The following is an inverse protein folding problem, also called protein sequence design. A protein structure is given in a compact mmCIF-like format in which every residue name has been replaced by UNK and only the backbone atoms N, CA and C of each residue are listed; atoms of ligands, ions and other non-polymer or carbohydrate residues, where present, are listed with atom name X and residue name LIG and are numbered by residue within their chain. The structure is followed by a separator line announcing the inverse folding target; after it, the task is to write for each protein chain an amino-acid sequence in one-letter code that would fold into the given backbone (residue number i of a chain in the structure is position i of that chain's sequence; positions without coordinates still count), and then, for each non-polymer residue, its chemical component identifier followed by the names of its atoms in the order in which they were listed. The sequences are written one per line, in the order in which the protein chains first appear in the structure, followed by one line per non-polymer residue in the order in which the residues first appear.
data_IF_291051801527
#
_entry.id   IF_291051801527
#
_cell.length_a   1.000
_cell.length_b   1.000
_cell.length_c   1.000
_cell.angle_alpha   90.00
_cell.angle_beta   90.00
_cell.angle_gamma   90.00
#
_symmetry.space_group_name_H-M   'P 1'
#
loop_
_entity.id
_entity.type
_entity.pdbx_description
1 polymer ?
#
# COMPACT_ATOMS: atom_id res chain seq x y z
N UNK A 1 30.14 54.75 26.92
CA UNK A 1 29.67 55.68 28.28
C UNK A 1 28.10 55.58 28.46
N UNK A 2 27.70 55.25 29.54
CA UNK A 2 26.72 55.33 30.39
C UNK A 2 25.16 55.09 30.16
N UNK A 3 24.93 54.20 30.90
CA UNK A 3 23.70 54.11 31.77
C UNK A 3 23.11 55.20 32.22
N UNK A 4 22.42 55.63 32.79
CA UNK A 4 21.37 54.67 33.80
C UNK A 4 20.00 54.67 33.66
N UNK A 5 19.10 53.45 34.01
CA UNK A 5 18.41 53.43 35.64
C UNK A 5 17.37 54.49 35.77
N UNK A 6 15.88 54.20 36.19
CA UNK A 6 15.22 54.88 37.05
C UNK A 6 14.18 53.88 37.29
N UNK A 7 14.01 53.11 38.75
CA UNK A 7 13.11 52.51 39.19
C UNK A 7 11.69 53.48 39.90
N UNK A 8 10.54 53.60 40.16
CA UNK A 8 9.37 53.60 41.27
C UNK A 8 8.76 53.21 41.13
N UNK A 9 8.15 51.88 41.84
CA UNK A 9 7.62 52.12 43.06
C UNK A 9 6.08 52.48 43.25
N UNK A 10 5.47 51.64 43.57
CA UNK A 10 4.28 51.46 45.02
C UNK A 10 3.30 52.16 44.65
N UNK A 11 2.13 51.77 44.66
CA UNK A 11 0.98 51.46 45.91
C UNK A 11 -0.08 50.36 45.89
N UNK A 12 -0.32 50.01 47.33
CA UNK A 12 -1.45 48.81 47.44
C UNK A 12 -2.39 49.96 47.29
N UNK A 13 -3.51 49.00 47.50
CA UNK A 13 -4.99 48.82 48.25
C UNK A 13 -5.83 47.73 47.70
N UNK A 14 -5.24 46.54 48.63
CA UNK A 14 -6.81 46.27 49.28
C UNK A 14 -8.71 45.11 48.48
N UNK A 15 -8.03 43.81 48.61
CA UNK A 15 -9.42 42.97 49.14
C UNK A 15 -10.50 43.18 48.19
N UNK A 16 -11.69 42.38 47.87
CA UNK A 16 -12.27 41.80 48.00
C UNK A 16 -12.46 40.40 47.01
N UNK A 17 -12.82 39.51 47.96
CA UNK A 17 -12.94 38.04 48.26
C UNK A 17 -14.30 37.83 47.19
N UNK A 18 -13.60 37.23 45.97
CA UNK A 18 -15.00 36.47 45.53
C UNK A 18 -14.48 34.78 44.96
N UNK A 19 -14.51 34.37 45.68
CA UNK A 19 -14.54 32.53 45.85
C UNK A 19 -15.46 32.08 44.33
N UNK A 20 -15.05 32.03 43.24
CA UNK A 20 -15.29 31.21 42.16
C UNK A 20 -14.72 30.07 42.20
N UNK A 21 -15.50 28.85 42.32
CA UNK A 21 -14.87 27.40 42.12
C UNK A 21 -15.20 27.23 41.02
N UNK A 22 -14.24 27.75 40.23
CA UNK A 22 -13.38 26.87 38.98
C UNK A 22 -13.27 25.46 38.78
N UNK A 23 -13.98 24.77 39.01
CA UNK A 23 -13.87 23.34 38.76
C UNK A 23 -13.30 23.31 36.95
N UNK A 24 -11.84 23.34 37.41
CA UNK A 24 -11.08 22.74 36.17
C UNK A 24 -11.87 21.46 35.77
N UNK A 25 -12.55 21.63 34.86
CA UNK A 25 -12.37 20.73 33.86
C UNK A 25 -11.27 20.16 32.98
N UNK A 26 -10.24 19.37 33.47
CA UNK A 26 -9.21 19.19 32.91
C UNK A 26 -10.22 17.96 31.67
N UNK A 27 -10.14 18.45 30.52
CA UNK A 27 -10.11 17.77 29.89
C UNK A 27 -8.87 16.94 29.61
N UNK A 28 -8.36 16.10 29.48
CA UNK A 28 -7.61 15.48 29.25
C UNK A 28 -6.90 15.28 28.21
N UNK A 29 -6.42 15.68 27.70
CA UNK A 29 -5.69 15.65 25.96
C UNK A 29 -4.83 14.44 26.62
N UNK A 30 -5.22 13.24 26.21
CA UNK A 30 -4.70 11.94 25.77
C UNK A 30 -3.41 12.80 24.10
N UNK A 31 -1.94 12.71 25.04
CA UNK A 31 -1.79 13.26 23.64
C UNK A 31 -1.95 11.79 22.52
N UNK A 32 -2.48 12.50 21.15
CA UNK A 32 -2.81 11.39 20.06
C UNK A 32 -1.40 11.07 19.10
N UNK A 33 -0.54 10.96 19.90
CA UNK A 33 0.34 10.66 19.24
C UNK A 33 1.24 9.68 20.05
N UNK A 34 1.51 8.93 21.29
CA UNK A 34 2.25 8.01 21.38
C UNK A 34 1.50 6.43 20.85
N UNK A 35 2.44 5.83 20.46
CA UNK A 35 2.68 4.44 19.87
C UNK A 35 1.86 3.70 20.85
N UNK A 36 0.79 2.87 20.51
CA UNK A 36 0.04 2.02 21.36
C UNK A 36 0.66 0.40 20.74
N UNK A 37 -0.17 -0.38 21.38
CA UNK A 37 0.29 -2.05 21.30
C UNK A 37 -1.06 -1.54 20.15
N UNK A 38 -0.63 -2.85 19.15
CA UNK A 38 -1.45 -3.04 17.74
C UNK A 38 -3.04 -2.88 17.72
N UNK A 39 -3.10 -4.28 18.90
CA UNK A 39 -4.83 -3.83 19.45
C UNK A 39 -5.35 -2.81 19.50
N UNK A 40 -4.47 -1.77 20.48
CA UNK A 40 -5.39 -1.12 21.11
C UNK A 40 -5.52 0.34 19.89
N UNK A 41 -4.37 0.31 18.76
CA UNK A 41 -4.69 0.94 18.19
C UNK A 41 -5.22 1.41 16.50
N UNK A 42 -5.53 -0.63 16.34
CA UNK A 42 -6.82 -0.97 15.67
C UNK A 42 -8.25 -0.41 16.27
N UNK A 43 -8.31 -1.20 17.52
CA UNK A 43 -9.36 -0.14 18.06
C UNK A 43 -9.75 0.98 18.17
N UNK A 44 -8.60 1.72 18.34
CA UNK A 44 -8.60 3.52 18.43
C UNK A 44 -8.68 4.29 16.72
N UNK A 45 -8.16 3.16 15.91
CA UNK A 45 -8.75 3.84 14.92
C UNK A 45 -9.95 3.16 14.50
N UNK A 46 -10.89 2.31 14.21
CA UNK A 46 -11.88 2.12 13.95
C UNK A 46 -12.75 3.05 15.01
N UNK A 47 -13.10 3.12 16.36
CA UNK A 47 -13.55 3.88 17.29
C UNK A 47 -13.54 5.10 16.34
N UNK A 48 -12.55 5.72 16.54
CA UNK A 48 -12.43 7.54 16.27
C UNK A 48 -13.13 7.14 14.48
N UNK A 49 -12.97 6.15 13.86
CA UNK A 49 -14.09 6.18 12.33
C UNK A 49 -15.01 6.02 12.26
N UNK A 50 -15.62 5.37 13.21
CA UNK A 50 -16.81 4.89 13.21
C UNK A 50 -17.94 6.76 14.71
N UNK A 51 -16.88 6.88 14.97
CA UNK A 51 -17.49 8.24 15.72
C UNK A 51 -17.48 9.17 14.81
N UNK A 52 -17.35 9.33 14.08
CA UNK A 52 -17.43 10.59 12.55
C UNK A 52 -18.33 10.33 11.65
N UNK A 53 -18.89 9.25 12.05
CA UNK A 53 -20.17 8.92 10.65
C UNK A 53 -21.72 9.24 11.25
N UNK A 54 -21.15 9.66 12.89
CA UNK A 54 -23.11 10.43 13.36
C UNK A 54 -22.71 11.83 13.56
N UNK A 55 -21.41 12.38 12.88
CA UNK A 55 -21.06 13.96 12.34
C UNK A 55 -21.33 14.17 10.83
N UNK A 56 -22.26 13.46 10.40
CA UNK A 56 -21.97 13.20 8.88
C UNK A 56 -23.33 14.85 8.13
N UNK A 57 -22.26 16.08 7.68
CA UNK A 57 -22.99 16.87 7.24
C UNK A 57 -24.58 17.00 6.79
N UNK A 58 -25.34 17.96 7.51
CA UNK A 58 -27.21 17.66 7.24
C UNK A 58 -27.45 17.35 5.81
N UNK A 59 -26.69 17.53 4.78
CA UNK A 59 -27.20 17.59 3.33
C UNK A 59 -27.28 16.15 3.26
N UNK A 60 -26.31 15.22 3.74
CA UNK A 60 -25.96 13.69 3.72
C UNK A 60 -27.16 13.49 4.67
N UNK A 61 -27.63 13.65 5.56
CA UNK A 61 -28.47 12.93 6.61
C UNK A 61 -29.76 13.31 6.11
N UNK A 62 -30.12 14.39 4.97
CA UNK A 62 -31.23 14.23 4.43
C UNK A 62 -31.56 13.69 3.29
N UNK A 63 -30.88 12.85 2.82
CA UNK A 63 -30.81 11.96 1.49
C UNK A 63 -30.95 10.49 2.55
N UNK A 64 -30.55 10.52 3.56
CA UNK A 64 -31.08 9.14 4.40
C UNK A 64 -32.95 9.31 4.82
N UNK A 65 -32.84 10.21 5.43
CA UNK A 65 -34.55 10.89 5.93
C UNK A 65 -35.46 10.44 4.67
N UNK A 66 -35.17 11.23 3.29
CA UNK A 66 -35.93 10.90 2.30
C UNK A 66 -36.47 9.39 1.75
N UNK A 67 -35.19 8.40 2.40
CA UNK A 67 -35.46 7.06 1.54
C UNK A 67 -35.50 6.10 2.64
N UNK A 68 -35.75 6.31 3.87
CA UNK A 68 -36.51 5.59 4.98
C UNK A 68 -37.97 5.92 5.30
N UNK A 69 -38.72 4.50 4.53
CA UNK A 69 -40.06 4.29 4.83
C UNK A 69 -40.14 3.75 6.41
N UNK A 70 -41.06 4.62 6.92
CA UNK A 70 -41.76 4.39 8.71
C UNK A 70 -41.85 2.75 9.22
N UNK A 71 -40.74 1.79 8.82
CA UNK A 71 -40.23 0.25 9.63
C UNK A 71 -39.47 0.69 10.78
N UNK A 72 -39.84 0.16 11.69
CA UNK A 72 -38.84 0.30 13.16
C UNK A 72 -38.08 -0.46 13.22
N UNK A 73 -36.94 -0.85 12.24
CA UNK A 73 -35.94 -1.45 12.38
C UNK A 73 -34.89 -0.63 11.49
N UNK A 74 -33.93 0.28 12.14
CA UNK A 74 -33.01 1.35 11.19
C UNK A 74 -32.48 0.20 10.60
N UNK A 75 -32.45 -0.31 9.57
CA UNK A 75 -31.58 -0.84 8.25
C UNK A 75 -30.21 -0.66 8.29
N UNK A 76 -29.62 -1.75 8.79
CA UNK A 76 -27.75 -1.53 8.66
C UNK A 76 -27.06 -0.45 8.07
N UNK A 77 -26.69 -0.07 8.24
CA UNK A 77 -25.37 0.31 7.28
C UNK A 77 -24.33 -0.49 6.54
N UNK A 78 -24.79 -0.75 5.62
CA UNK A 78 -23.67 -2.27 4.45
C UNK A 78 -22.32 -1.70 4.47
N UNK A 79 -21.10 -2.37 4.57
CA UNK A 79 -20.07 -2.21 4.00
C UNK A 79 -19.21 -2.98 3.66
N UNK A 80 -18.28 -2.83 2.37
CA UNK A 80 -17.72 -3.97 1.74
C UNK A 80 -16.26 -3.04 2.19
N UNK A 81 -15.15 -4.49 2.34
CA UNK A 81 -13.89 -3.94 2.70
C UNK A 81 -13.25 -4.50 1.28
N UNK A 82 -12.90 -3.28 0.85
CA UNK A 82 -11.32 -3.64 -0.02
C UNK A 82 -9.97 -4.27 0.53
N UNK A 83 -9.45 -5.06 0.63
CA UNK A 83 -8.78 -5.68 1.39
C UNK A 83 -7.03 -4.40 1.75
N UNK A 84 -6.61 -4.33 2.85
CA UNK A 84 -6.10 -3.47 3.30
C UNK A 84 -4.45 -4.45 3.06
N UNK A 85 -3.58 -2.65 2.91
CA UNK A 85 -2.43 -2.91 1.90
C UNK A 85 -1.56 -1.88 2.92
N UNK A 86 -0.04 -2.54 3.03
CA UNK A 86 0.66 -1.68 3.29
C UNK A 86 0.73 -0.45 1.89
N UNK A 87 0.86 0.63 2.65
CA UNK A 87 1.23 2.14 1.59
C UNK A 87 2.19 1.88 0.82
N UNK A 88 3.71 1.25 1.03
CA UNK A 88 4.56 1.51 0.69
C UNK A 88 4.99 0.61 -0.44
N UNK A 89 4.89 -0.57 -0.22
CA UNK A 89 4.83 -1.51 -0.88
C UNK A 89 3.39 -1.98 -2.37
N UNK A 90 2.43 -1.41 -1.80
CA UNK A 90 1.07 -1.84 -2.01
C UNK A 90 0.59 -3.07 -1.84
N UNK A 91 1.32 -3.80 -0.79
CA UNK A 91 0.93 -5.39 -0.46
C UNK A 91 0.56 -5.85 0.47
N UNK A 92 -0.73 -6.47 0.83
CA UNK A 92 -0.96 -7.79 1.19
C UNK A 92 -0.02 -8.36 2.51
N UNK A 93 0.27 -8.04 3.29
CA UNK A 93 1.01 -9.16 4.37
C UNK A 93 0.13 -9.76 5.50
N UNK A 94 0.68 -10.75 6.23
CA UNK A 94 -0.07 -11.15 7.33
C UNK A 94 -0.50 -10.11 8.40
N UNK A 95 0.35 -8.74 8.60
CA UNK A 95 0.20 -7.58 9.71
C UNK A 95 -1.18 -6.88 8.76
N UNK A 96 -1.41 -6.66 7.55
CA UNK A 96 -2.09 -6.11 6.99
C UNK A 96 -3.98 -7.15 7.03
N UNK A 97 -3.85 -8.44 7.66
CA UNK A 97 -4.92 -9.31 7.64
C UNK A 97 -4.86 -9.21 8.68
N UNK A 98 -3.96 -8.95 9.41
CA UNK A 98 -4.47 -8.72 11.12
C UNK A 98 -5.27 -7.83 11.40
N UNK A 99 -5.08 -6.54 10.81
CA UNK A 99 -5.41 -5.57 10.49
C UNK A 99 -6.94 -5.20 10.47
N UNK A 100 -7.17 -6.07 9.02
CA UNK A 100 -8.52 -6.05 9.24
C UNK A 100 -9.58 -7.04 9.89
N UNK A 101 -9.08 -8.50 10.41
CA UNK A 101 -9.69 -9.27 11.76
C UNK A 101 -9.53 -8.07 12.51
N UNK A 102 -8.60 -7.30 13.03
CA UNK A 102 -9.33 -6.67 14.68
C UNK A 102 -10.48 -5.49 14.23
N UNK A 103 -10.52 -5.10 12.76
CA UNK A 103 -11.30 -3.75 12.67
C UNK A 103 -13.00 -4.27 12.38
N UNK A 104 -12.75 -5.44 11.79
CA UNK A 104 -14.30 -6.39 11.05
C UNK A 104 -14.53 -6.57 12.66
N UNK A 105 -13.95 -7.33 13.64
CA UNK A 105 -14.22 -8.06 14.73
C UNK A 105 -14.84 -6.44 15.56
N UNK A 106 -13.77 -5.49 16.02
CA UNK A 106 -14.33 -4.37 16.28
C UNK A 106 -15.30 -3.73 16.08
N UNK A 107 -15.79 -3.88 14.92
CA UNK A 107 -16.98 -3.24 14.36
C UNK A 107 -18.16 -4.38 14.39
N UNK A 108 -18.26 -5.53 14.18
CA UNK A 108 -19.61 -6.26 14.39
C UNK A 108 -19.66 -6.49 16.07
N UNK A 109 -18.60 -6.45 16.97
CA UNK A 109 -19.16 -6.41 18.61
C UNK A 109 -19.81 -5.34 19.12
N UNK A 110 -19.10 -3.79 18.66
CA UNK A 110 -19.37 -2.54 19.01
C UNK A 110 -20.31 -1.47 18.63
N UNK A 111 -20.15 -2.00 17.11
CA UNK A 111 -21.14 -1.06 15.98
C UNK A 111 -21.79 -2.02 15.67
N UNK A 112 -23.47 -2.05 16.06
CA UNK A 112 -24.06 -3.52 15.46
C UNK A 112 -25.04 -2.75 14.34
N UNK A 113 -24.68 -1.60 13.94
CA UNK A 113 -25.47 -0.63 13.17
C UNK A 113 -24.86 -0.55 11.75
N UNK A 114 -23.71 -1.47 11.82
CA UNK A 114 -22.89 -1.85 10.78
C UNK A 114 -22.90 -3.07 9.99
N UNK A 115 -23.00 -3.53 9.26
CA UNK A 115 -23.15 -5.00 8.47
C UNK A 115 -22.26 -5.12 7.04
N UNK A 116 -21.04 -6.12 7.59
CA UNK A 116 -19.66 -6.17 6.49
C UNK A 116 -20.71 -7.57 5.55
N UNK A 117 -20.58 -7.19 4.21
CA UNK A 117 -20.89 -7.77 2.81
C UNK A 117 -19.43 -8.27 2.36
N UNK A 118 -19.32 -9.52 1.32
CA UNK A 118 -18.04 -9.68 1.14
C UNK A 118 -17.98 -9.15 -0.19
N UNK A 119 -16.28 -8.79 -0.13
CA UNK A 119 -16.00 -7.89 -1.64
C UNK A 119 -15.82 -8.69 -2.79
N UNK A 120 -17.17 -8.36 -3.08
CA UNK A 120 -17.73 -8.90 -4.19
C UNK A 120 -18.37 -8.04 -5.36
N UNK A 121 -18.77 -8.33 -6.27
CA UNK A 121 -19.12 -7.07 -7.18
C UNK A 121 -20.84 -7.14 -7.62
N UNK A 122 -21.26 -8.58 -6.93
CA UNK A 122 -22.82 -8.30 -6.64
C UNK A 122 -23.11 -7.61 -5.43
N UNK A 123 -21.82 -7.47 -4.60
CA UNK A 123 -22.33 -6.85 -3.31
C UNK A 123 -22.41 -5.21 -3.24
N UNK A 124 -21.31 -4.74 -4.57
CA UNK A 124 -20.65 -3.29 -4.20
C UNK A 124 -22.37 -2.46 -4.78
N UNK A 125 -23.28 -3.04 -5.11
CA UNK A 125 -24.79 -2.28 -5.63
C UNK A 125 -25.49 -2.08 -4.14
N UNK A 126 -25.19 -3.40 -3.76
CA UNK A 126 -26.28 -2.78 -2.29
C UNK A 126 -25.32 -1.88 -1.00
N UNK A 127 -23.93 -2.42 -0.64
CA UNK A 127 -22.89 -1.80 0.25
C UNK A 127 -23.09 -0.16 -0.08
N UNK A 128 -23.19 0.31 1.31
CA UNK A 128 -23.47 1.94 1.37
C UNK A 128 -22.19 2.54 1.61
N UNK A 129 -21.04 1.53 1.98
CA UNK A 129 -19.82 2.21 2.09
C UNK A 129 -19.10 1.29 1.85
N UNK A 130 -17.82 1.58 1.19
CA UNK A 130 -16.33 1.11 0.69
C UNK A 130 -15.50 1.39 2.25
N UNK A 131 -15.12 0.24 2.94
CA UNK A 131 -14.20 0.78 3.96
C UNK A 131 -12.59 0.17 3.00
N UNK A 132 -11.66 1.47 3.42
CA UNK A 132 -10.08 1.12 2.99
C UNK A 132 -9.06 1.02 4.02
N UNK A 133 -8.11 0.65 4.22
CA UNK A 133 -7.32 0.60 5.35
C UNK A 133 -5.77 0.49 4.33
N UNK A 134 -4.61 1.37 5.49
CA UNK A 134 -3.42 1.10 5.16
C UNK A 134 -2.94 0.80 6.29
N UNK A 135 -1.67 0.24 6.04
CA UNK A 135 -0.26 0.79 6.97
C UNK A 135 0.71 1.45 6.45
N UNK A 136 1.57 1.94 7.31
CA UNK A 136 2.73 3.00 6.77
C UNK A 136 3.83 2.67 7.90
N UNK A 137 5.20 2.29 7.50
CA UNK A 137 6.24 2.65 8.90
C UNK A 137 6.63 4.02 8.72
N UNK A 138 6.93 4.57 9.81
CA UNK A 138 6.95 5.95 10.27
C UNK A 138 8.95 5.73 10.49
N UNK A 139 9.26 6.09 9.47
CA UNK A 139 10.64 6.21 9.71
C UNK A 139 11.51 7.09 10.65
N UNK A 140 10.79 7.85 10.73
CA UNK A 140 11.83 9.15 11.90
C UNK A 140 11.33 8.31 13.63
N UNK A 141 10.41 7.82 13.55
CA UNK A 141 9.84 7.58 15.09
C UNK A 141 10.91 7.11 15.62
N UNK A 142 11.06 7.44 17.00
CA UNK A 142 12.03 6.88 17.78
C UNK A 142 11.87 5.44 18.18
N UNK A 143 11.09 4.31 18.54
CA UNK A 143 10.93 3.04 18.75
C UNK A 143 9.88 3.19 17.16
N UNK A 144 10.30 1.43 16.73
CA UNK A 144 9.54 0.79 15.53
C UNK A 144 8.52 1.10 15.54
N UNK A 145 7.51 2.11 15.14
CA UNK A 145 6.00 2.57 15.26
C UNK A 145 5.74 2.46 13.57
N UNK A 146 4.27 1.98 13.47
CA UNK A 146 3.43 1.58 12.25
C UNK A 146 2.43 2.73 12.02
N UNK A 147 1.85 3.49 11.15
CA UNK A 147 0.74 4.21 11.42
C UNK A 147 -0.30 3.30 11.09
N UNK A 148 -1.49 3.15 11.50
CA UNK A 148 -2.84 2.11 11.03
C UNK A 148 -3.95 3.52 10.10
N UNK A 149 -4.60 3.20 9.60
CA UNK A 149 -4.81 4.29 8.77
C UNK A 149 -6.18 3.24 8.13
N UNK A 150 -7.63 4.31 8.40
CA UNK A 150 -8.95 3.83 8.06
C UNK A 150 -9.67 4.60 7.11
N UNK A 151 -9.98 4.59 5.83
CA UNK A 151 -11.11 5.27 5.66
C UNK A 151 -12.67 5.21 4.91
N UNK A 152 -13.85 5.75 5.69
CA UNK A 152 -14.84 5.16 4.61
C UNK A 152 -15.68 5.73 3.50
N UNK A 153 -15.69 5.03 3.12
CA UNK A 153 -16.31 6.07 1.72
C UNK A 153 -17.76 5.82 1.05
N UNK A 154 -18.31 6.57 1.35
CA UNK A 154 -19.63 6.48 0.12
C UNK A 154 -19.30 6.10 -1.03
N UNK A 155 -20.00 5.13 -1.68
CA UNK A 155 -20.04 4.80 -2.68
C UNK A 155 -20.67 5.75 -3.82
N UNK A 156 -21.89 5.79 -3.63
CA UNK A 156 -22.50 6.25 -4.47
C UNK A 156 -22.28 7.43 -4.65
N UNK A 157 -21.54 8.51 -3.59
CA UNK A 157 -21.28 9.81 -3.95
C UNK A 157 -19.81 9.55 -4.37
N UNK A 158 -19.27 9.01 -4.01
CA UNK A 158 -17.50 8.70 -4.38
C UNK A 158 -17.35 9.69 -2.60
N UNK A 159 -17.61 10.40 -1.92
CA UNK A 159 -17.11 11.11 -0.75
C UNK A 159 -16.83 10.19 0.54
N UNK A 160 -15.50 10.55 1.16
CA UNK A 160 -14.96 10.15 1.88
C UNK A 160 -15.85 10.59 3.15
N UNK A 161 -16.89 9.89 3.81
CA UNK A 161 -17.49 10.39 5.20
C UNK A 161 -16.98 10.23 6.45
N UNK A 162 -15.63 9.59 6.71
CA UNK A 162 -14.82 9.12 7.40
C UNK A 162 -13.77 9.02 7.83
N UNK A 163 -12.39 9.34 8.59
CA UNK A 163 -11.28 9.03 8.23
C UNK A 163 -10.35 8.79 9.70
N UNK A 164 -9.66 8.31 9.80
CA UNK A 164 -8.72 7.87 10.85
C UNK A 164 -7.75 7.12 11.13
N UNK A 165 -6.92 7.31 11.95
CA UNK A 165 -5.45 6.99 12.09
C UNK A 165 -4.95 6.77 13.65
N UNK A 166 -4.46 5.96 13.77
CA UNK A 166 -3.63 5.39 15.06
C UNK A 166 -1.99 4.91 14.88
N UNK A 167 -1.37 5.24 16.48
CA UNK A 167 -0.07 5.02 16.15
C UNK A 167 -0.11 3.51 16.57
N UNK A 168 0.94 2.86 16.20
CA UNK A 168 0.45 1.14 16.62
C UNK A 168 1.98 0.92 16.48
N UNK A 169 2.89 0.12 18.15
CA UNK A 169 4.69 -0.42 18.33
C UNK A 169 4.34 -1.26 16.64
N UNK A 170 5.83 -1.08 16.27
CA UNK A 170 5.87 -2.36 15.39
C UNK A 170 6.17 -3.48 15.99
N UNK A 171 6.33 -4.05 17.20
CA UNK A 171 6.60 -5.05 18.14
C UNK A 171 5.97 -6.47 17.53
N UNK A 172 6.46 -7.55 17.25
CA UNK A 172 5.96 -8.62 16.48
C UNK A 172 5.23 -8.65 15.56
N UNK A 173 5.23 -7.67 14.82
CA UNK A 173 4.71 -7.90 13.63
C UNK A 173 5.17 -8.50 12.10
N UNK A 174 4.00 -9.06 11.90
CA UNK A 174 4.68 -10.03 10.43
C UNK A 174 3.95 -9.38 9.47
N UNK A 175 5.36 -8.76 8.59
CA UNK A 175 5.18 -8.21 7.23
C UNK A 175 5.35 -9.25 6.05
N UNK A 176 5.06 -10.59 6.39
CA UNK A 176 5.48 -11.00 5.76
C UNK A 176 4.13 -11.10 4.47
N UNK A 177 4.45 -10.94 2.90
CA UNK A 177 3.65 -10.62 2.31
C UNK A 177 2.88 -12.26 2.25
N UNK A 178 1.81 -11.74 1.57
CA UNK A 178 0.19 -13.05 1.30
C UNK A 178 0.97 -13.77 -0.18
N UNK A 179 0.93 -14.75 -0.06
CA UNK A 179 1.35 -15.75 -1.04
C UNK A 179 1.28 -14.97 -2.55
N UNK A 180 0.26 -14.66 -2.97
CA UNK A 180 0.34 -13.99 -4.04
C UNK A 180 1.73 -12.78 -4.60
N UNK A 181 1.61 -11.93 -3.77
CA UNK A 181 2.62 -10.94 -3.01
C UNK A 181 3.92 -11.46 -3.07
N UNK A 182 3.86 -12.55 -2.49
CA UNK A 182 5.33 -12.86 -1.87
C UNK A 182 5.86 -13.38 -3.21
N UNK A 183 5.11 -14.54 -4.43
CA UNK A 183 5.45 -15.23 -5.90
C UNK A 183 5.43 -13.91 -6.42
N UNK A 184 4.75 -12.55 -6.93
CA UNK A 184 4.94 -11.94 -7.48
C UNK A 184 6.08 -11.32 -8.02
N UNK A 185 6.57 -11.40 -9.31
CA UNK A 185 7.90 -11.09 -9.90
C UNK A 185 8.40 -9.56 -9.99
N UNK A 186 6.95 -8.88 -9.98
CA UNK A 186 7.12 -7.15 -9.45
C UNK A 186 7.27 -6.55 -8.55
N UNK A 187 7.27 -5.41 -7.87
CA UNK A 187 6.67 -4.71 -7.04
C UNK A 187 5.22 -4.20 -7.25
N UNK A 188 4.23 -4.88 -7.14
CA UNK A 188 2.71 -4.31 -7.48
C UNK A 188 2.51 -3.18 -6.65
N UNK A 189 2.55 -1.68 -7.53
CA UNK A 189 2.41 -0.45 -6.87
C UNK A 189 2.28 0.33 -7.86
N UNK A 190 1.09 0.56 -8.58
CA UNK A 190 0.54 1.22 -9.97
C UNK A 190 -0.88 2.37 -9.62
N UNK A 191 -0.67 3.40 -10.31
CA UNK A 191 -1.81 3.90 -10.42
C UNK A 191 -3.40 3.74 -8.84
N UNK A 192 -3.64 2.60 -9.64
CA UNK A 192 -5.14 2.32 -8.75
C UNK A 192 -4.35 1.75 -7.04
N UNK A 193 -3.17 1.43 -7.16
CA UNK A 193 -2.80 1.29 -5.51
C UNK A 193 -2.42 2.17 -5.04
N UNK A 194 -1.59 3.68 -6.05
CA UNK A 194 -1.73 4.28 -5.39
C UNK A 194 -3.09 5.68 -5.01
N UNK A 195 -4.10 5.55 -5.76
CA UNK A 195 -5.40 6.05 -5.55
C UNK A 195 -6.27 5.11 -4.48
N UNK A 196 -6.17 4.06 -4.39
CA UNK A 196 -6.34 3.35 -3.20
C UNK A 196 -5.92 4.25 -1.90
N UNK A 197 -4.79 4.27 -1.57
CA UNK A 197 -3.53 4.75 -0.58
C UNK A 197 -4.02 6.18 -0.87
N UNK A 198 -4.03 7.08 -1.69
CA UNK A 198 -4.61 8.80 -1.56
C UNK A 198 -5.95 8.48 -0.85
N UNK A 199 -6.75 7.93 -0.87
CA UNK A 199 -8.59 7.91 -0.56
C UNK A 199 -8.31 7.28 0.88
N UNK A 200 -7.58 5.92 1.21
CA UNK A 200 -7.45 6.17 2.76
C UNK A 200 -7.28 7.54 3.52
N UNK A 201 -5.97 7.99 2.65
CA UNK A 201 -6.03 9.40 3.53
C UNK A 201 -6.28 10.19 3.21
N UNK A 202 -7.46 10.51 2.53
CA UNK A 202 -8.28 11.43 1.90
C UNK A 202 -9.53 12.04 3.25
N UNK A 203 -9.52 13.59 3.77
CA UNK A 203 -10.09 13.85 4.14
C UNK A 203 -11.69 13.55 4.15
N UNK A 204 -12.61 13.64 5.58
CA UNK A 204 -13.30 13.55 5.57
C UNK A 204 -14.23 14.80 4.60
N UNK A 205 -15.48 14.19 4.07
CA UNK A 205 -16.02 15.61 3.29
C UNK A 205 -15.79 15.81 1.39
N UNK A 206 -14.06 15.24 1.45
CA UNK A 206 -13.29 15.34 0.09
C UNK A 206 -13.92 13.79 -0.58
N UNK A 207 -13.81 14.04 -1.84
CA UNK A 207 -13.61 13.45 -2.94
C UNK A 207 -12.61 11.98 -2.82
N UNK A 208 -13.46 10.92 -2.63
CA UNK A 208 -11.87 10.12 -2.96
C UNK A 208 -11.36 9.87 -4.21
N UNK A 209 -10.19 9.15 -4.89
CA UNK A 209 -9.49 9.40 -5.62
C UNK A 209 -10.23 9.01 -6.85
N UNK A 210 -10.28 9.26 -8.24
CA UNK A 210 -11.64 8.89 -9.12
C UNK A 210 -11.11 7.63 -9.55
N UNK A 211 -9.71 7.61 -10.04
CA UNK A 211 -9.11 6.85 -11.12
C UNK A 211 -9.31 5.04 -10.02
N UNK A 212 -9.31 5.46 -8.74
CA UNK A 212 -9.46 4.31 -8.11
C UNK A 212 -10.85 3.62 -7.61
N UNK A 213 -11.53 4.77 -7.99
CA UNK A 213 -13.35 4.66 -7.49
C UNK A 213 -13.98 3.90 -8.85
N UNK A 214 -13.51 4.54 -9.99
CA UNK A 214 -13.99 3.41 -11.35
C UNK A 214 -13.56 2.58 -11.47
N UNK A 215 -12.62 1.74 -10.78
CA UNK A 215 -12.22 1.09 -10.85
C UNK A 215 -12.28 -0.17 -9.52
N UNK A 216 -13.13 -0.06 -8.64
CA UNK A 216 -13.51 -0.63 -7.33
C UNK A 216 -14.38 -1.77 -7.95
N UNK A 217 -15.18 -2.19 -9.21
CA UNK A 217 -15.94 -3.14 -9.38
C UNK A 217 -14.57 -4.25 -10.11
N UNK A 218 -13.71 -4.03 -10.54
CA UNK A 218 -12.73 -4.80 -10.94
C UNK A 218 -11.90 -5.61 -10.25
N UNK A 219 -11.86 -4.55 -9.39
CA UNK A 219 -10.85 -4.39 -8.12
C UNK A 219 -11.70 -6.04 -7.24
N UNK A 220 -12.69 -5.97 -7.29
CA UNK A 220 -13.09 -7.21 -6.39
C UNK A 220 -13.15 -8.17 -7.38
N UNK A 221 -13.10 -8.65 -8.58
CA UNK A 221 -12.80 -9.82 -9.38
C UNK A 221 -11.29 -9.93 -9.24
N UNK A 222 -10.49 -8.93 -9.31
CA UNK A 222 -8.80 -9.14 -8.86
C UNK A 222 -8.84 -10.08 -7.60
N UNK A 223 -9.71 -9.23 -6.50
CA UNK A 223 -9.44 -9.76 -4.60
C UNK A 223 -9.72 -11.02 -4.81
N UNK A 224 -11.02 -11.77 -5.69
CA UNK A 224 -11.11 -12.32 -5.26
C UNK A 224 -10.23 -14.08 -6.14
N UNK A 225 -9.65 -13.55 -7.56
CA UNK A 225 -8.61 -14.07 -8.15
C UNK A 225 -7.27 -14.51 -7.36
N UNK A 226 -7.06 -13.33 -6.50
CA UNK A 226 -5.81 -13.66 -5.64
C UNK A 226 -6.45 -14.37 -4.68
N UNK A 227 -7.49 -14.79 -4.00
CA UNK A 227 -7.99 -15.11 -2.91
C UNK A 227 -8.10 -16.79 -3.08
N UNK A 228 -8.27 -17.14 -4.44
CA UNK A 228 -8.35 -18.48 -5.12
C UNK A 228 -7.06 -18.80 -5.16
N UNK A 229 -6.43 -17.77 -6.04
CA UNK A 229 -4.48 -17.78 -5.97
C UNK A 229 -3.69 -18.61 -4.54
N UNK A 230 -4.00 -17.37 -2.98
CA UNK A 230 -3.57 -18.18 -2.15
C UNK A 230 -4.31 -19.26 -1.66
N UNK A 231 -5.47 -19.98 -2.22
CA UNK A 231 -6.51 -21.45 -2.20
C UNK A 231 -5.41 -22.13 -2.53
N UNK A 232 -4.60 -21.98 -3.41
CA UNK A 232 -3.67 -22.97 -4.67
C UNK A 232 -4.89 -23.41 -5.66
N UNK A 233 -5.98 -22.34 -5.36
CA UNK A 233 -7.16 -22.99 -6.69
C UNK A 233 -6.66 -22.26 -8.14
N UNK A 234 -5.69 -22.30 -8.41
CA UNK A 234 -4.74 -21.54 -9.94
C UNK A 234 -5.39 -21.88 -11.14
N UNK A 235 -6.40 -22.87 -11.64
CA UNK A 235 -7.14 -22.54 -12.76
C UNK A 235 -8.49 -21.96 -12.44
N UNK A 236 -8.96 -21.81 -11.44
CA UNK A 236 -9.99 -20.55 -10.88
C UNK A 236 -9.83 -19.37 -11.01
N UNK A 237 -8.67 -19.20 -10.30
CA UNK A 237 -8.05 -17.46 -9.91
C UNK A 237 -7.43 -17.27 -11.63
N UNK A 238 -6.74 -18.46 -12.28
CA UNK A 238 -6.80 -17.76 -13.95
C UNK A 238 -7.84 -17.45 -14.67
N UNK A 239 -9.06 -17.72 -14.03
CA UNK A 239 -10.24 -17.50 -15.41
C UNK A 239 -10.87 -16.23 -14.34
N UNK A 240 -10.53 -15.69 -13.56
CA UNK A 240 -11.07 -14.70 -12.64
C UNK A 240 -10.17 -13.44 -13.49
N UNK A 241 -8.77 -13.97 -13.37
CA UNK A 241 -7.80 -12.51 -13.74
C UNK A 241 -7.68 -12.34 -15.24
N UNK A 242 -8.25 -12.93 -15.98
CA UNK A 242 -8.74 -13.04 -17.74
C UNK A 242 -10.16 -12.10 -17.70
N UNK A 243 -11.10 -12.79 -16.59
CA UNK A 243 -12.06 -11.84 -16.60
C UNK A 243 -11.99 -10.37 -16.27
N UNK A 244 -11.09 -10.22 -14.84
CA UNK A 244 -10.28 -9.11 -15.16
C UNK A 244 -10.30 -8.12 -16.15
N UNK A 245 -8.96 -8.66 -17.09
CA UNK A 245 -8.21 -8.16 -18.15
C UNK A 245 -9.29 -8.04 -19.17
N UNK A 246 -10.63 -8.65 -19.31
CA UNK A 246 -11.35 -8.00 -20.76
C UNK A 246 -11.77 -6.87 -20.53
N UNK A 247 -11.78 -6.35 -19.12
CA UNK A 247 -12.05 -4.75 -19.57
C UNK A 247 -10.97 -3.50 -19.03
N UNK A 248 -11.23 -2.43 -19.48
CA UNK A 248 -10.04 -1.56 -19.67
C UNK A 248 -9.52 -1.17 -18.46
N UNK A 249 -10.36 -1.26 -16.96
CA UNK A 249 -10.18 -0.91 -15.79
C UNK A 249 -10.04 -1.71 -15.69
N UNK A 250 -9.39 -2.88 -16.32
CA UNK A 250 -8.96 -4.15 -15.25
C UNK A 250 -7.06 -4.48 -15.58
N UNK A 251 -6.81 -3.54 -16.46
CA UNK A 251 -5.50 -3.42 -17.15
C UNK A 251 -4.76 -3.14 -16.08
N UNK A 252 -4.15 -3.60 -15.45
CA UNK A 252 -3.89 -3.30 -13.94
C UNK A 252 -2.46 -4.32 -13.81
N UNK A 253 -1.73 -3.99 -13.05
CA UNK A 253 -0.36 -4.77 -12.80
C UNK A 253 -0.33 -5.95 -11.70
N UNK A 254 -1.81 -5.98 -11.29
CA UNK A 254 -2.22 -6.92 -10.07
C UNK A 254 -2.75 -8.02 -10.88
N UNK A 255 -3.77 -7.84 -12.31
CA UNK A 255 -4.13 -8.85 -12.93
C UNK A 255 -3.17 -9.46 -13.81
N UNK A 256 -2.11 -8.62 -14.59
CA UNK A 256 -1.50 -8.90 -15.16
C UNK A 256 -0.79 -10.38 -14.61
N UNK A 257 -0.20 -9.88 -13.05
CA UNK A 257 0.96 -10.30 -12.48
C UNK A 257 0.10 -11.98 -12.16
N UNK A 258 -1.16 -11.82 -11.93
CA UNK A 258 -2.42 -12.74 -11.29
C UNK A 258 -2.35 -14.01 -12.68
N UNK A 259 -2.47 -13.94 -14.04
CA UNK A 259 -2.00 -14.44 -15.16
C UNK A 259 -0.32 -15.03 -14.93
N UNK A 260 0.39 -14.15 -15.11
CA UNK A 260 1.63 -14.48 -15.25
C UNK A 260 1.94 -15.76 -13.84
N UNK A 261 1.77 -15.57 -12.77
CA UNK A 261 1.67 -16.28 -11.60
C UNK A 261 0.91 -17.82 -11.75
N UNK A 262 -0.37 -17.48 -12.28
CA UNK A 262 -1.32 -18.72 -12.39
C UNK A 262 -0.54 -19.54 -13.43
N UNK A 263 -0.12 -18.70 -14.63
CA UNK A 263 0.02 -19.30 -15.83
C UNK A 263 1.44 -20.47 -15.41
N UNK A 264 2.50 -19.64 -14.33
CA UNK A 264 3.83 -20.63 -14.07
C UNK A 264 3.32 -21.83 -13.39
N UNK A 265 2.31 -21.89 -12.41
CA UNK A 265 1.68 -22.76 -11.35
C UNK A 265 1.22 -23.97 -11.97
N UNK A 266 0.60 -23.62 -13.67
CA UNK A 266 -0.51 -24.36 -14.16
C UNK A 266 0.61 -25.00 -15.22
N UNK A 267 1.88 -24.62 -15.48
CA UNK A 267 3.21 -24.90 -15.99
C UNK A 267 2.65 -24.31 -17.94
N UNK A 268 2.01 -23.43 -18.11
CA UNK A 268 1.88 -22.64 -18.87
C UNK A 268 2.75 -21.78 -19.79
N UNK A 269 3.59 -21.77 -19.66
CA UNK A 269 5.13 -21.27 -19.90
C UNK A 269 4.83 -19.94 -20.75
N UNK A 270 4.26 -20.21 -22.46
CA UNK A 270 3.97 -19.22 -22.97
C UNK A 270 3.19 -18.22 -22.98
N UNK A 271 2.08 -18.63 -21.97
CA UNK A 271 1.16 -17.79 -21.02
C UNK A 271 1.47 -16.74 -20.55
N UNK A 272 2.67 -17.33 -19.32
CA UNK A 272 3.34 -16.75 -18.13
C UNK A 272 4.54 -15.89 -18.86
N UNK A 273 5.01 -16.19 -19.98
CA UNK A 273 6.36 -15.26 -21.22
C UNK A 273 5.00 -14.16 -21.25
N UNK A 274 4.16 -14.48 -22.34
CA UNK A 274 3.24 -13.45 -22.74
C UNK A 274 2.53 -11.94 -21.60
N UNK A 275 2.18 -12.73 -20.68
CA UNK A 275 1.83 -11.98 -19.28
C UNK A 275 2.76 -11.22 -18.92
N UNK A 276 3.88 -11.80 -18.46
CA UNK A 276 5.36 -10.87 -18.39
C UNK A 276 5.83 -9.85 -19.05
N UNK A 277 5.57 -10.21 -20.59
CA UNK A 277 5.63 -9.01 -21.44
C UNK A 277 5.00 -7.76 -20.92
N UNK A 278 3.29 -8.03 -21.14
CA UNK A 278 2.23 -7.18 -20.67
C UNK A 278 2.54 -6.09 -18.99
N UNK A 279 3.28 -6.89 -18.43
CA UNK A 279 3.65 -6.41 -17.17
C UNK A 279 4.75 -5.46 -17.23
N UNK A 280 5.62 -5.96 -18.31
CA UNK A 280 7.05 -5.01 -18.25
C UNK A 280 6.25 -4.00 -19.17
N UNK A 281 4.80 -3.65 -19.93
CA UNK A 281 4.64 -2.72 -20.89
C UNK A 281 3.94 -1.87 -20.15
N UNK A 282 3.22 -2.01 -19.06
CA UNK A 282 2.70 -1.20 -17.71
C UNK A 282 3.51 -0.86 -16.95
N UNK A 283 5.05 -1.49 -16.85
CA UNK A 283 5.66 -1.02 -15.76
C UNK A 283 6.67 0.21 -16.45
N UNK A 284 6.33 0.22 -17.60
CA UNK A 284 7.49 1.11 -18.83
C UNK A 284 6.62 2.00 -18.40
N UNK A 285 4.84 2.04 -18.83
CA UNK A 285 4.57 3.41 -19.01
C UNK A 285 3.83 4.03 -18.23
N UNK A 286 3.91 3.67 -16.79
CA UNK A 286 4.09 4.06 -15.51
C UNK A 286 4.97 4.37 -14.90
N UNK A 287 6.25 4.01 -15.21
CA UNK A 287 7.33 4.41 -14.67
C UNK A 287 7.38 4.02 -13.43
N UNK A 288 7.41 2.09 -13.34
CA UNK A 288 7.21 1.77 -12.01
C UNK A 288 7.08 0.45 -12.32
N UNK A 289 8.41 0.25 -13.18
CA UNK A 289 9.27 -1.49 -13.52
C UNK A 289 9.88 -1.94 -12.41
N UNK A 290 9.62 -2.22 -11.30
CA UNK A 290 10.78 -2.78 -10.04
C UNK A 290 10.56 -4.33 -10.52
N UNK A 291 11.74 -5.37 -10.38
CA UNK A 291 11.90 -6.85 -10.83
C UNK A 291 12.27 -6.86 -9.69
N UNK A 292 11.73 -8.37 -8.93
CA UNK A 292 12.75 -9.07 -7.74
C UNK A 292 13.60 -9.98 -8.13
N UNK A 293 15.22 -9.63 -8.94
CA UNK A 293 16.17 -10.32 -8.92
C UNK A 293 16.66 -10.76 -8.04
N UNK A 294 16.64 -11.55 -7.43
CA UNK A 294 17.47 -12.51 -5.95
C UNK A 294 19.23 -13.09 -6.37
N UNK A 295 19.59 -12.56 -6.18
CA UNK A 295 21.19 -12.53 -6.49
C UNK A 295 21.70 -14.03 -4.66
N UNK A 296 23.03 -14.27 -5.34
CA UNK A 296 23.76 -15.04 -4.11
C UNK A 296 24.66 -13.85 -3.36
N UNK A 297 24.27 -13.99 -1.71
CA UNK A 297 24.71 -13.36 -0.87
C UNK A 297 26.58 -12.50 -1.70
N UNK A 298 26.62 -11.31 -1.88
CA UNK A 298 27.58 -10.80 -1.86
C UNK A 298 28.08 -10.92 -3.14
N UNK A 299 27.37 -11.92 -3.69
CA UNK A 299 27.71 -11.64 -5.54
C UNK A 299 26.17 -10.77 -6.51
N UNK A 300 26.94 -11.12 -7.69
CA UNK A 300 26.18 -10.34 -8.79
C UNK A 300 25.40 -11.67 -9.60
N UNK A 301 26.10 -13.38 -9.35
CA UNK A 301 25.05 -14.25 -9.59
C UNK A 301 23.81 -14.60 -8.74
N UNK A 302 22.59 -14.80 -9.70
CA UNK A 302 21.37 -14.66 -9.20
C UNK A 302 21.61 -16.31 -8.80
N UNK A 303 20.50 -16.31 -7.50
CA UNK A 303 20.49 -17.39 -6.76
C UNK A 303 20.10 -18.84 -7.84
N UNK A 304 20.88 -19.60 -7.17
CA UNK A 304 21.11 -21.00 -7.73
C UNK A 304 19.75 -21.82 -8.08
N UNK A 305 18.74 -21.60 -6.83
CA UNK A 305 17.91 -22.36 -7.04
C UNK A 305 17.01 -22.26 -8.26
N UNK A 306 16.85 -23.37 -9.53
CA UNK A 306 16.35 -22.92 -10.71
C UNK A 306 14.63 -22.82 -10.11
N UNK A 307 14.10 -22.78 -9.07
CA UNK A 307 12.87 -22.55 -8.42
C UNK A 307 12.74 -21.14 -8.83
N UNK A 308 13.64 -20.64 -7.68
CA UNK A 308 13.78 -19.05 -7.61
C UNK A 308 14.06 -18.18 -9.23
N UNK A 309 15.39 -18.89 -9.68
CA UNK A 309 15.62 -17.74 -10.58
C UNK A 309 15.59 -18.40 -12.29
N UNK A 310 14.71 -19.77 -12.54
CA UNK A 310 14.78 -20.12 -13.60
C UNK A 310 14.11 -19.27 -14.94
N UNK A 311 13.30 -18.43 -13.89
CA UNK A 311 12.24 -17.40 -15.00
C UNK A 311 13.34 -16.10 -15.31
N UNK A 312 14.73 -16.05 -14.93
CA UNK A 312 15.17 -14.78 -15.51
C UNK A 312 15.12 -14.74 -16.64
N UNK A 313 16.08 -15.47 -17.68
CA UNK A 313 16.65 -14.99 -18.38
C UNK A 313 15.16 -14.69 -19.32
N UNK A 314 14.03 -15.20 -19.42
CA UNK A 314 12.71 -14.76 -19.97
C UNK A 314 12.62 -13.49 -19.53
N UNK A 315 12.42 -13.08 -17.88
CA UNK A 315 12.24 -11.46 -17.71
C UNK A 315 12.82 -10.62 -18.49
N UNK A 316 14.36 -11.28 -18.59
CA UNK A 316 15.51 -10.01 -18.91
C UNK A 316 15.25 -9.74 -20.66
N UNK A 317 14.36 -11.29 -21.34
CA UNK A 317 14.06 -10.98 -22.62
C UNK A 317 13.32 -9.89 -22.65
N UNK A 318 11.99 -10.10 -21.91
CA UNK A 318 11.13 -9.37 -22.27
C UNK A 318 10.94 -7.65 -21.64
N UNK A 319 11.99 -7.94 -20.76
CA UNK A 319 12.05 -6.54 -20.31
C UNK A 319 12.75 -5.61 -21.25
N UNK A 320 13.91 -6.47 -22.14
CA UNK A 320 14.42 -5.73 -23.36
C UNK A 320 14.02 -5.40 -24.31
N UNK A 321 13.17 -6.68 -24.96
CA UNK A 321 11.99 -6.34 -25.81
C UNK A 321 11.07 -5.18 -25.23
N UNK A 322 10.44 -5.14 -24.45
CA UNK A 322 9.91 -3.86 -23.82
C UNK A 322 9.92 -2.77 -23.75
N UNK A 323 11.29 -2.00 -23.49
CA UNK A 323 12.48 -1.57 -23.83
C UNK A 323 12.13 -0.82 -25.22
N UNK A 324 13.02 -1.53 -25.85
CA UNK A 324 12.92 -0.93 -27.35
C UNK A 324 11.85 -0.73 -28.49
N UNK A 325 10.65 -1.67 -27.69
CA UNK A 325 9.20 -1.16 -28.34
C UNK A 325 8.78 -0.05 -27.70
N UNK A 326 9.12 0.63 -26.73
CA UNK A 326 8.62 1.99 -26.27
C UNK A 326 9.24 2.72 -26.36
N UNK A 327 10.53 2.58 -27.77
CA UNK A 327 11.86 2.95 -27.66
C UNK A 327 12.43 4.14 -26.26
N UNK A 328 12.43 3.12 -25.05
CA UNK A 328 12.48 4.60 -23.65
C UNK A 328 13.68 4.23 -23.48
N UNK A 329 14.25 5.07 -23.24
CA UNK A 329 15.83 5.21 -22.45
C UNK A 329 15.40 4.88 -20.92
N UNK A 330 16.64 3.74 -20.28
CA UNK A 330 16.08 3.85 -18.58
C UNK A 330 17.53 4.07 -17.74
N UNK A 331 17.19 3.83 -17.25
CA UNK A 331 18.39 3.77 -15.66
C UNK A 331 18.49 2.59 -15.05
N UNK A 332 18.90 1.44 -15.05
CA UNK A 332 19.06 0.14 -14.09
C UNK A 332 19.22 0.54 -13.10
N UNK A 333 18.53 0.30 -11.55
CA UNK A 333 18.95 0.84 -10.49
C UNK A 333 18.80 -0.31 -9.42
N UNK A 334 20.03 -0.36 -8.94
CA UNK A 334 20.20 -2.05 -7.77
C UNK A 334 19.99 -1.47 -6.68
N UNK A 335 19.48 -2.36 -6.02
CA UNK A 335 19.32 -1.82 -4.79
C UNK A 335 19.44 -3.35 -3.65
N UNK A 336 20.24 -3.03 -1.95
CA UNK A 336 20.40 -3.59 -1.35
C UNK A 336 19.61 -3.59 0.03
N UNK A 337 19.68 -5.09 0.85
CA UNK A 337 19.29 -5.02 1.91
C UNK A 337 20.46 -3.15 3.68
N UNK A 338 19.57 -3.80 3.94
CA UNK A 338 20.61 -2.19 5.03
C UNK A 338 21.97 -3.27 6.01
N UNK A 339 22.21 -4.74 5.67
CA UNK A 339 23.42 -5.14 6.34
C UNK A 339 24.30 -4.79 5.96
N UNK A 340 25.29 -4.88 6.83
CA UNK A 340 26.88 -3.90 6.28
C UNK A 340 27.07 -2.65 6.14
N UNK A 341 28.24 -2.78 5.77
CA UNK A 341 28.85 -1.40 5.30
C UNK A 341 27.75 -0.76 3.89
N UNK A 342 27.80 1.08 4.50
CA UNK A 342 27.21 1.14 2.82
C UNK A 342 28.14 1.24 1.88
N UNK A 343 29.67 1.83 2.05
CA UNK A 343 29.96 1.91 0.65
C UNK A 343 30.62 0.70 0.43
N UNK A 344 30.31 -0.55 1.27
CA UNK A 344 30.10 -2.24 0.33
C UNK A 344 28.74 -2.19 -0.06
N UNK A 345 27.22 -1.87 0.46
CA UNK A 345 26.29 -1.70 -0.67
C UNK A 345 26.43 -1.03 -1.74
N UNK A 346 26.97 0.36 -1.74
CA UNK A 346 26.95 1.37 -2.95
C UNK A 346 27.37 0.37 -3.89
N UNK A 347 28.73 0.13 -4.01
CA UNK A 347 29.30 -0.95 -4.55
C UNK A 347 28.83 -1.95 -5.15
N UNK A 348 28.19 -2.75 -4.17
CA UNK A 348 27.10 -4.33 -4.64
C UNK A 348 26.30 -4.04 -5.31
N UNK A 349 25.53 -2.75 -5.37
CA UNK A 349 24.53 -2.71 -5.81
C UNK A 349 24.81 -1.75 -7.48
N UNK A 350 25.06 -1.17 -7.36
CA UNK A 350 26.32 -0.87 -8.68
C UNK A 350 26.21 -2.39 -9.40
N UNK A 351 27.41 -3.10 -9.04
CA UNK A 351 27.63 -4.10 -9.30
C UNK A 351 26.51 -4.53 -10.26
N UNK A 352 25.28 -5.03 -9.30
CA UNK A 352 24.39 -5.76 -9.85
C UNK A 352 23.60 -4.95 -10.96
N UNK A 353 23.36 -4.11 -10.84
CA UNK A 353 22.64 -2.82 -11.82
C UNK A 353 23.32 -3.19 -12.67
N UNK A 354 24.55 -2.89 -13.13
CA UNK A 354 25.80 -3.44 -14.18
C UNK A 354 25.61 -4.45 -14.54
N UNK A 355 25.19 -5.39 -14.01
CA UNK A 355 24.87 -7.18 -14.90
C UNK A 355 24.09 -7.15 -15.34
N UNK A 356 22.74 -6.54 -14.62
CA UNK A 356 21.55 -6.97 -15.01
C UNK A 356 21.36 -6.03 -16.74
N UNK A 357 22.03 -4.92 -16.72
CA UNK A 357 22.27 -3.83 -17.55
C UNK A 357 22.97 -4.41 -19.05
N UNK A 358 23.81 -5.28 -18.80
CA UNK A 358 24.66 -6.50 -19.51
C UNK A 358 23.90 -6.97 -20.42
N UNK A 359 23.49 -8.01 -19.72
CA UNK A 359 21.97 -8.75 -19.75
C UNK A 359 20.99 -8.46 -20.88
N UNK A 360 21.07 -7.22 -20.51
CA UNK A 360 19.68 -6.62 -21.11
C UNK A 360 19.93 -5.88 -22.50
N UNK A 361 21.60 -5.41 -22.82
CA UNK A 361 22.15 -5.35 -23.61
C UNK A 361 22.79 -6.52 -24.79
N UNK A 362 23.06 -7.77 -23.82
CA UNK A 362 23.28 -9.30 -24.95
C UNK A 362 21.68 -9.36 -25.65
N UNK A 363 21.00 -9.24 -24.86
CA UNK A 363 19.28 -9.72 -25.51
C UNK A 363 19.05 -8.59 -26.37
N UNK A 364 19.32 -7.62 -26.57
CA UNK A 364 19.15 -6.15 -27.36
C UNK A 364 19.90 -5.33 -27.53
N UNK A 365 21.06 -5.32 -28.99
CA UNK A 365 22.45 -4.08 -28.42
C UNK A 365 22.32 -3.33 -28.82
N UNK A 366 21.38 -2.56 -29.32
CA UNK A 366 20.40 -1.13 -29.23
C UNK A 366 20.36 -0.48 -27.91
N UNK A 367 20.51 -1.29 -26.67
CA UNK A 367 20.17 -0.75 -25.47
C UNK A 367 21.60 -0.14 -24.84
N UNK A 368 22.26 -0.72 -25.79
CA UNK A 368 23.99 -0.47 -25.23
C UNK A 368 24.06 1.26 -25.34
N UNK A 369 23.57 1.94 -26.27
CA UNK A 369 23.11 3.30 -25.79
C UNK A 369 22.11 4.39 -25.61
N UNK A 370 21.30 3.20 -24.48
CA UNK A 370 19.52 3.45 -24.40
C UNK A 370 19.71 3.16 -22.47
N UNK A 371 20.80 2.63 -22.26
CA UNK A 371 20.51 2.34 -20.66
C UNK A 371 21.70 2.61 -20.12
N UNK A 372 21.61 2.93 -18.61
CA UNK A 372 22.61 3.36 -17.36
C UNK A 372 22.32 2.47 -16.07
N UNK A 373 23.08 2.46 -15.39
CA UNK A 373 23.27 1.56 -14.27
C UNK A 373 23.84 2.75 -13.00
N UNK A 374 22.86 2.55 -12.26
CA UNK A 374 23.60 3.13 -10.51
C UNK A 374 22.88 2.50 -9.70
N UNK A 375 23.98 2.58 -8.59
CA UNK A 375 23.64 1.71 -6.95
C UNK A 375 23.23 2.91 -6.29
N UNK A 376 21.95 2.28 -5.16
CA UNK A 376 21.21 2.86 -4.30
C UNK A 376 21.80 2.36 -2.72
N UNK A 377 22.35 1.18 -3.20
CA UNK A 377 22.85 1.03 -2.05
C UNK A 377 21.26 0.68 -1.04
N UNK A 378 21.56 0.72 0.39
CA UNK A 378 20.02 0.77 1.21
C UNK A 378 19.68 1.96 1.50
N UNK A 379 19.60 2.76 0.54
CA UNK A 379 19.30 4.50 0.95
C UNK A 379 18.03 4.53 0.35
N UNK A 380 17.46 3.56 -0.27
CA UNK A 380 16.01 3.61 -0.73
C UNK A 380 15.03 2.37 -0.40
N UNK A 381 15.69 2.11 0.71
CA UNK A 381 15.05 0.52 1.66
C UNK A 381 13.53 0.44 1.36
N UNK A 382 12.67 -0.57 1.32
CA UNK A 382 11.22 -0.39 1.09
C UNK A 382 11.06 -0.98 2.75
N UNK A 383 11.77 -2.30 2.69
CA UNK A 383 11.50 -2.69 4.49
C UNK A 383 12.73 -2.29 5.49
N UNK A 384 13.64 -2.07 4.85
CA UNK A 384 15.00 -1.51 5.94
C UNK A 384 15.05 -2.15 7.30
N UNK A 385 14.87 -3.21 7.51
CA UNK A 385 15.00 -4.25 9.05
C UNK A 385 16.15 -4.13 9.40
N UNK A 386 17.32 -4.37 8.13
CA UNK A 386 18.49 -4.45 8.55
C UNK A 386 19.25 -5.81 9.60
N UNK A 387 18.50 -6.64 9.18
CA UNK A 387 18.15 -8.75 9.52
C UNK A 387 18.57 -9.00 8.84
N UNK A 388 18.44 -8.72 7.17
CA UNK A 388 18.95 -9.72 6.16
C UNK A 388 17.92 -10.90 6.19
N UNK A 389 16.89 -10.98 6.84
CA UNK A 389 15.80 -12.04 6.67
C UNK A 389 14.67 -11.92 4.64
N UNK A 390 14.01 -13.06 5.39
CA UNK A 390 12.70 -12.93 4.10
C UNK A 390 12.23 -11.36 3.95
N UNK A 391 12.01 -10.55 5.27
CA UNK A 391 11.04 -9.19 4.48
C UNK A 391 12.35 -8.13 3.68
N UNK A 392 13.58 -8.61 4.03
CA UNK A 392 14.73 -7.68 3.37
C UNK A 392 14.99 -8.16 1.77
N UNK A 393 14.09 -8.87 1.85
CA UNK A 393 14.17 -8.86 0.15
C UNK A 393 13.78 -8.41 -1.15
N UNK A 394 12.54 -7.55 -0.44
CA UNK A 394 12.01 -6.47 -1.12
C UNK A 394 13.06 -4.87 -1.19
N UNK A 395 14.14 -5.44 -0.66
CA UNK A 395 14.98 -4.34 -0.79
C UNK A 395 16.25 -5.12 -2.05
N UNK A 396 16.27 -5.92 -1.65
CA UNK A 396 17.39 -6.60 -2.81
C UNK A 396 16.35 -6.94 -4.14
N UNK A 397 16.13 -5.56 -4.78
CA UNK A 397 15.92 -5.58 -6.08
C UNK A 397 16.68 -4.74 -7.26
N UNK A 398 15.99 -4.52 -8.27
CA UNK A 398 16.65 -4.18 -9.38
C UNK A 398 15.22 -3.50 -9.82
N UNK A 399 15.01 -1.90 -10.00
CA UNK A 399 14.14 -0.86 -10.84
C UNK A 399 14.90 -0.27 -12.15
N UNK A 400 13.93 -0.24 -13.14
CA UNK A 400 14.13 0.15 -14.51
C UNK A 400 13.18 1.93 -14.33
N UNK A 401 14.23 2.64 -14.30
CA UNK A 401 13.40 4.51 -14.21
C UNK A 401 13.71 4.72 -15.86
N UNK A 402 12.70 5.00 -15.90
CA UNK A 402 12.33 5.44 -17.72
C UNK A 402 12.74 7.16 -17.55
N UNK A 403 13.85 7.26 -18.35
CA UNK A 403 14.31 8.48 -18.45
C UNK A 403 14.00 9.12 -19.68
N UNK A 404 14.68 10.60 -20.24
CA UNK A 404 14.61 11.03 -21.05
C UNK A 404 15.79 10.51 -22.29
N UNK A 405 15.58 10.11 -23.70
CA UNK A 405 16.70 9.79 -24.27
C UNK A 405 17.48 10.79 -24.83
N UNK A 406 18.94 11.32 -24.13
CA UNK A 406 19.79 12.00 -24.20
C UNK A 406 20.28 11.94 -25.76
#
# INVERSE_FOLDING_TARGET
MNAPAACMSVRRLSTALFTFCCAALIAACTPLNEPQTFEKAAAAATDNLVGQTGKLPSFLARIESTLSSKDSSTPKKSIVLDPMLDMITGQQTETTLLFERRVTQRMATKFPQFEFLPFQSSNLTKAQYLLTGTMTRVPTAATPTVTLSLALTDIRTGLVVAQASALAKEENLDSTPSRYYKDSPVLIKDKVVEGYAKTTSTPPGQKADPYYMERIGVATVITEATTLYNAERYQDALGQYKTALATPQGQQLRAESGVYLTSIKLGNTVEAEAAFGRIVALGIAYNELGVKFLFAPGSVDFWADPKISGAYQMWLRQIARGAVSAGSCMTVVGHTSKSGPAAVNDALSLKRASTIRQKLVAEQPVLAGKTTAEGMGFRQNIVGSGTDNSFDVLDRRVEFKIVPCR
#
